data_IF_712157126402
#
_entry.id   IF_712157126402
#
_cell.length_a   1.000
_cell.length_b   1.000
_cell.length_c   1.000
_cell.angle_alpha   90.00
_cell.angle_beta   90.00
_cell.angle_gamma   90.00
#
_symmetry.space_group_name_H-M   'P 1'
#
loop_
_entity.id
_entity.type
_entity.pdbx_description
1 polymer ?
#
# COMPACT_ATOMS: atom_id res chain seq x y z
N UNK A 1 10.41 -21.85 3.22
CA UNK A 1 11.12 -20.49 2.39
C UNK A 1 11.38 -19.62 3.53
N UNK A 2 12.77 -19.69 3.36
CA UNK A 2 13.22 -18.31 4.53
C UNK A 2 12.84 -17.05 4.42
N UNK A 3 12.48 -16.58 5.49
CA UNK A 3 11.93 -15.19 5.75
C UNK A 3 12.40 -14.11 4.78
N UNK A 4 11.69 -13.14 4.03
CA UNK A 4 12.05 -12.39 3.04
C UNK A 4 12.92 -11.25 3.35
N UNK A 5 14.05 -10.76 3.87
CA UNK A 5 14.72 -10.14 4.77
C UNK A 5 14.61 -9.17 3.93
N UNK A 6 14.00 -7.90 4.76
CA UNK A 6 13.73 -6.58 3.85
C UNK A 6 14.69 -5.83 3.96
N UNK A 7 15.95 -5.67 2.96
CA UNK A 7 17.31 -4.95 2.89
C UNK A 7 17.16 -3.46 2.87
N UNK A 8 16.53 -2.89 3.78
CA UNK A 8 16.47 -1.21 3.24
C UNK A 8 17.65 -0.52 4.05
N UNK A 9 18.83 -0.93 2.73
CA UNK A 9 20.05 0.19 2.59
C UNK A 9 19.73 1.15 2.57
N UNK A 10 20.13 2.50 2.60
CA UNK A 10 20.68 3.82 2.31
C UNK A 10 20.84 4.20 0.35
N UNK A 11 21.74 3.11 0.45
CA UNK A 11 22.04 3.31 -1.05
C UNK A 11 21.01 2.54 -1.89
N UNK A 12 20.28 1.55 -1.17
CA UNK A 12 19.22 0.96 -1.95
C UNK A 12 17.99 1.90 -2.45
N UNK A 13 17.59 2.61 -1.13
CA UNK A 13 16.71 3.41 -1.39
C UNK A 13 16.66 4.43 -2.31
N UNK A 14 18.24 5.13 -2.38
CA UNK A 14 18.62 6.56 -3.11
C UNK A 14 18.67 5.99 -4.62
N UNK A 15 18.98 4.84 -4.78
CA UNK A 15 18.54 3.91 -6.20
C UNK A 15 17.53 3.76 -6.42
N UNK A 16 16.30 4.09 -5.42
CA UNK A 16 14.66 3.59 -5.89
C UNK A 16 14.26 4.71 -7.26
N UNK A 17 13.95 4.68 -8.10
CA UNK A 17 13.64 5.66 -9.50
C UNK A 17 11.95 5.50 -9.57
N UNK A 18 11.33 4.69 -9.55
CA UNK A 18 9.94 4.39 -9.82
C UNK A 18 9.44 3.21 -8.60
N UNK A 19 8.08 3.10 -8.80
CA UNK A 19 7.10 2.72 -7.97
C UNK A 19 6.88 1.03 -7.88
N UNK A 20 7.36 0.42 -9.16
CA UNK A 20 7.85 -0.62 -9.43
C UNK A 20 9.27 -0.96 -8.60
N UNK A 21 10.15 -0.10 -8.38
CA UNK A 21 11.09 -0.65 -7.67
C UNK A 21 11.46 -0.89 -6.43
N UNK A 22 10.52 0.28 -5.87
CA UNK A 22 9.56 0.35 -4.23
C UNK A 22 9.47 -0.69 -4.35
N UNK A 23 8.29 -0.85 -5.13
CA UNK A 23 7.17 -2.45 -4.74
C UNK A 23 8.13 -4.04 -4.51
N UNK A 24 9.59 -4.08 -5.27
CA UNK A 24 10.18 -4.99 -5.37
C UNK A 24 11.25 -4.80 -3.85
N UNK A 25 11.12 -3.82 -3.89
CA UNK A 25 11.89 -3.70 -2.51
C UNK A 25 11.03 -4.26 -0.83
N UNK A 26 9.90 -3.47 -0.82
CA UNK A 26 8.74 -3.56 -0.11
C UNK A 26 8.51 -5.55 -0.14
N UNK A 27 8.28 -6.21 -1.28
CA UNK A 27 7.49 -7.09 -0.97
C UNK A 27 8.26 -7.98 -2.26
N UNK A 28 9.72 -8.35 -1.99
CA UNK A 28 10.53 -9.06 -2.57
C UNK A 28 10.14 -10.27 -2.80
N UNK A 29 10.33 -10.94 -4.14
CA UNK A 29 9.91 -12.42 -4.20
C UNK A 29 8.18 -12.52 -4.58
N UNK A 30 7.68 -11.49 -4.20
CA UNK A 30 6.44 -11.64 -4.28
C UNK A 30 5.61 -10.75 -5.22
N UNK A 31 5.20 -11.08 -6.33
CA UNK A 31 4.93 -10.40 -7.58
C UNK A 31 3.42 -9.77 -7.38
N UNK A 32 2.56 -11.05 -6.79
CA UNK A 32 0.95 -10.89 -6.58
C UNK A 32 1.15 -9.23 -5.31
N UNK A 33 1.89 -9.61 -4.41
CA UNK A 33 1.79 -8.42 -3.47
C UNK A 33 2.35 -7.05 -3.92
N UNK A 34 3.83 -7.06 -4.79
CA UNK A 34 4.19 -5.97 -5.65
C UNK A 34 3.18 -5.23 -6.77
N UNK A 35 1.93 -6.01 -7.26
CA UNK A 35 1.09 -5.26 -8.29
C UNK A 35 0.03 -4.52 -7.45
N UNK A 36 -0.20 -5.47 -6.11
CA UNK A 36 -0.70 -5.06 -5.08
C UNK A 36 -0.92 -3.01 -4.72
N UNK A 37 0.20 -3.36 -4.52
CA UNK A 37 0.96 -2.09 -3.71
C UNK A 37 0.79 -1.20 -4.30
N UNK A 38 1.49 -1.52 -5.49
CA UNK A 38 1.49 -0.29 -7.17
C UNK A 38 0.35 0.01 -7.57
N UNK A 39 -0.94 -1.17 -7.47
CA UNK A 39 -2.30 -0.21 -7.53
C UNK A 39 -3.05 0.58 -6.52
N UNK A 40 -2.24 -0.04 -5.24
CA UNK A 40 -3.15 1.00 -4.17
C UNK A 40 -2.55 2.02 -3.82
N UNK A 41 -0.75 2.46 -4.22
CA UNK A 41 -0.56 3.49 -4.02
C UNK A 41 -0.89 4.19 -5.15
N UNK A 42 -1.04 3.89 -5.97
CA UNK A 42 -1.63 5.10 -7.24
C UNK A 42 -2.84 5.34 -7.36
N UNK A 43 -3.76 4.31 -6.94
CA UNK A 43 -5.11 4.86 -6.40
C UNK A 43 -5.32 5.87 -5.13
N UNK A 44 -4.58 5.61 -4.43
CA UNK A 44 -4.44 6.74 -3.01
C UNK A 44 -3.39 8.21 -3.58
N UNK A 45 -2.53 8.18 -4.50
CA UNK A 45 -1.88 9.19 -5.36
C UNK A 45 -3.41 10.00 -6.34
N UNK A 46 -4.35 9.26 -7.07
CA UNK A 46 -4.91 9.80 -7.84
C UNK A 46 -6.03 10.12 -7.05
N UNK A 47 -6.86 9.63 -6.14
CA UNK A 47 -7.80 10.04 -5.26
C UNK A 47 -7.83 11.16 -5.10
N UNK A 48 -9.12 12.10 -4.81
CA UNK A 48 -8.96 13.22 -3.88
C UNK A 48 -9.08 13.55 -2.69
N UNK A 49 -8.32 14.39 -2.51
CA UNK A 49 -7.72 15.10 -1.11
C UNK A 49 -6.23 14.12 -0.95
N UNK A 50 -6.04 13.12 -1.74
CA UNK A 50 -5.33 11.56 -1.60
C UNK A 50 -6.14 10.82 -0.27
N UNK A 51 -7.32 10.84 -0.51
CA UNK A 51 -7.87 9.94 0.67
C UNK A 51 -9.17 9.55 0.06
N UNK A 52 -8.68 7.67 0.22
CA UNK A 52 -9.87 6.74 0.11
C UNK A 52 -10.86 6.33 1.13
N UNK A 53 -12.08 6.55 0.77
CA UNK A 53 -13.09 6.23 1.90
C UNK A 53 -12.97 4.79 2.00
N UNK A 54 -12.95 3.82 1.17
CA UNK A 54 -12.88 2.70 1.04
C UNK A 54 -11.87 1.82 0.47
N UNK A 55 -11.16 0.94 0.63
CA UNK A 55 -10.05 0.23 -0.13
C UNK A 55 -11.40 -1.07 -0.62
N UNK A 56 -12.56 -1.33 -0.14
CA UNK A 56 -13.46 -2.45 -0.17
C UNK A 56 -13.46 -2.90 -1.87
N UNK A 57 -13.46 -1.67 -2.74
CA UNK A 57 -13.84 -2.16 -3.93
C UNK A 57 -12.55 -2.20 -5.02
N UNK A 58 -11.34 -2.03 -4.61
CA UNK A 58 -9.96 -2.46 -5.61
C UNK A 58 -9.86 -4.38 -5.70
N UNK A 59 -10.45 -5.07 -4.87
CA UNK A 59 -10.53 -6.44 -5.11
C UNK A 59 -11.38 -6.68 -5.79
N UNK A 60 -12.58 -6.35 -6.29
CA UNK A 60 -13.60 -6.63 -6.98
C UNK A 60 -13.03 -5.88 -8.83
N UNK A 61 -12.82 -4.51 -8.75
CA UNK A 61 -12.11 -3.87 -9.74
C UNK A 61 -11.18 -4.94 -10.61
N UNK A 62 -10.19 -4.93 -9.58
CA UNK A 62 -8.84 -5.48 -10.37
C UNK A 62 -8.48 -6.75 -10.05
N UNK A 63 -9.47 -7.38 -9.86
CA UNK A 63 -9.37 -8.96 -10.05
C UNK A 63 -8.40 -9.36 -8.70
N UNK A 64 -8.01 -8.77 -7.46
CA UNK A 64 -7.38 -9.01 -6.77
C UNK A 64 -7.47 -9.64 -5.00
N UNK A 65 -7.11 -10.40 -4.57
CA UNK A 65 -7.55 -11.21 -3.39
C UNK A 65 -7.51 -9.75 -2.37
N UNK A 66 -8.76 -9.80 -1.65
CA UNK A 66 -9.16 -9.29 -0.38
C UNK A 66 -7.96 -9.35 0.61
N UNK A 67 -7.79 -10.73 0.43
CA UNK A 67 -6.49 -10.90 1.49
C UNK A 67 -4.87 -10.30 1.18
N UNK A 68 -5.09 -10.39 0.10
CA UNK A 68 -3.37 -9.76 -0.59
C UNK A 68 -3.37 -8.21 -0.11
N UNK A 69 -4.91 -7.61 -0.50
CA UNK A 69 -4.75 -6.26 -0.24
C UNK A 69 -4.85 -6.36 0.82
N UNK A 70 -5.17 -6.61 2.39
CA UNK A 70 -4.90 -6.29 3.96
C UNK A 70 -3.41 -6.87 3.94
N UNK A 71 -2.67 -7.78 3.34
CA UNK A 71 -1.27 -8.33 3.73
C UNK A 71 -0.44 -6.99 3.42
N UNK A 72 -0.92 -6.18 2.36
CA UNK A 72 0.25 -5.06 1.74
C UNK A 72 -0.31 -3.67 2.42
N UNK A 73 -1.52 -3.79 2.74
CA UNK A 73 -2.37 -2.69 3.67
C UNK A 73 -1.65 -2.74 4.61
N UNK A 74 -1.34 -3.61 5.71
CA UNK A 74 -1.07 -3.88 7.04
C UNK A 74 0.61 -3.44 6.85
N UNK A 75 0.76 -4.00 6.18
CA UNK A 75 2.45 -3.56 5.89
C UNK A 75 2.82 -2.25 5.39
N UNK A 76 2.05 -1.61 4.28
CA UNK A 76 2.49 0.12 4.14
C UNK A 76 2.01 0.99 5.72
N UNK A 77 1.10 0.68 6.26
CA UNK A 77 0.82 1.35 7.38
C UNK A 77 2.31 1.41 8.33
N UNK A 78 2.04 -0.19 8.96
CA UNK A 78 3.55 -0.18 9.66
C UNK A 78 4.40 0.59 8.90
N UNK A 79 4.77 0.66 8.05
CA UNK A 79 6.25 1.63 7.53
C UNK A 79 5.85 2.76 7.15
N UNK A 80 4.66 3.29 7.89
CA UNK A 80 3.97 4.97 7.84
C UNK A 80 4.23 5.42 6.06
N UNK A 81 3.24 4.11 5.55
CA UNK A 81 3.56 4.95 4.44
C UNK A 81 2.11 5.16 3.68
N UNK A 82 1.12 4.92 4.56
CA UNK A 82 -0.34 4.70 4.28
C UNK A 82 -0.90 4.87 5.81
N UNK A 83 -1.69 5.79 6.20
CA UNK A 83 -2.44 6.54 7.66
C UNK A 83 -3.55 5.65 6.76
N UNK A 84 -3.96 5.34 8.20
CA UNK A 84 -5.65 5.14 8.69
C UNK A 84 -6.66 5.79 9.33
N UNK A 85 -6.99 6.98 9.02
CA UNK A 85 -7.91 8.00 9.06
C UNK A 85 -8.77 7.41 9.32
N UNK A 86 -9.47 7.40 10.63
CA UNK A 86 -10.82 6.74 11.11
C UNK A 86 -10.96 8.56 10.71
N UNK A 87 -12.10 9.14 10.42
CA UNK A 87 -12.85 9.80 10.89
C UNK A 87 -14.04 9.79 11.40
N UNK A 88 -13.37 9.74 12.94
CA UNK A 88 -14.79 9.84 13.44
C UNK A 88 -15.27 11.50 13.54
N UNK A 89 -16.66 11.17 12.82
CA UNK A 89 -17.26 12.33 12.77
C UNK A 89 -17.96 12.53 14.34
N UNK A 90 -16.53 13.63 14.93
CA UNK A 90 -17.14 14.13 16.08
C UNK A 90 -18.27 15.10 16.01
N UNK A 91 -19.42 15.09 15.91
CA UNK A 91 -20.21 16.20 16.37
C UNK A 91 -20.93 16.96 15.13
N UNK A 92 -22.13 16.44 14.62
CA UNK A 92 -23.31 17.08 14.52
C UNK A 92 -23.43 18.01 15.53
N UNK A 93 -23.05 19.42 15.30
CA UNK A 93 -24.24 20.39 16.20
C UNK A 93 -24.68 21.15 15.04
N UNK A 94 -25.27 21.25 15.04
CA UNK A 94 -26.87 22.16 15.21
C UNK A 94 -26.12 23.89 14.10
#
# INVERSE_FOLDING_TARGET
MPPAKIEVGFNRIARTHGLDDLARLLFPGNRAHQKVFILLFTELKHAEDRFLSSFSDLPSQYGISSRQLETVRAKCRRLGLIDHVCRFNSFSNT
#
